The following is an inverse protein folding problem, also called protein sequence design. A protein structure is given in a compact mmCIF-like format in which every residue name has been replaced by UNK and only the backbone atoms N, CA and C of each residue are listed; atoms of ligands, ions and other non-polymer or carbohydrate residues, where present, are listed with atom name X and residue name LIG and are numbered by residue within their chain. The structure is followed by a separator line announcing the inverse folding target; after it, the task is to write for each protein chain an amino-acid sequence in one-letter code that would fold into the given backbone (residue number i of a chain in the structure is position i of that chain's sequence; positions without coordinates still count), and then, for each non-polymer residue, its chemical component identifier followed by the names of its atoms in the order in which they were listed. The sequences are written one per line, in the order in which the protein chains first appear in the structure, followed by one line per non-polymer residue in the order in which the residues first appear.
data_IF_636237170826
#
_entry.id   IF_636237170826
#
_cell.length_a   1.000
_cell.length_b   1.000
_cell.length_c   1.000
_cell.angle_alpha   90.00
_cell.angle_beta   90.00
_cell.angle_gamma   90.00
#
_symmetry.space_group_name_H-M   'P 1'
#
loop_
_entity.id
_entity.type
_entity.pdbx_description
1 polymer ?
#
# COMPACT_ATOMS: atom_id res chain seq x y z
N UNK A 1 4.38 14.62 -3.50
CA UNK A 1 3.25 13.60 -3.75
C UNK A 1 3.08 13.44 -4.98
N UNK A 2 3.54 12.68 -5.90
CA UNK A 2 2.82 12.81 -7.12
C UNK A 2 2.08 11.36 -7.76
N UNK A 3 1.09 11.36 -8.39
CA UNK A 3 0.29 10.27 -8.99
C UNK A 3 0.07 10.10 -10.23
N UNK A 4 0.08 8.86 -10.98
CA UNK A 4 -0.75 8.64 -12.41
C UNK A 4 -1.41 6.89 -11.93
N UNK A 5 -2.48 7.54 -13.13
CA UNK A 5 -3.55 6.15 -13.23
C UNK A 5 -2.79 5.69 -14.20
N UNK A 6 -2.17 4.34 -14.28
CA UNK A 6 -2.16 3.86 -15.64
C UNK A 6 -3.04 2.09 -16.63
N UNK A 7 -3.27 2.12 -17.82
CA UNK A 7 -3.75 0.90 -17.83
C UNK A 7 -5.30 0.93 -17.71
N UNK A 8 -5.64 1.75 -17.53
CA UNK A 8 -7.49 1.70 -17.19
C UNK A 8 -7.95 1.40 -18.64
N UNK A 9 -9.31 1.36 -19.09
CA UNK A 9 -10.45 0.79 -18.16
C UNK A 9 -10.46 -0.49 -17.18
N UNK A 10 -10.08 -1.23 -18.04
CA UNK A 10 -10.37 -2.73 -17.24
C UNK A 10 -9.38 -2.98 -16.25
N UNK A 11 -8.19 -2.66 -16.43
CA UNK A 11 -7.09 -2.64 -15.21
C UNK A 11 -6.26 -1.53 -14.96
N UNK A 12 -6.67 -0.46 -13.49
CA UNK A 12 -5.71 0.23 -13.25
C UNK A 12 -5.38 -0.34 -12.27
N UNK A 13 -3.79 0.83 -12.73
CA UNK A 13 -2.63 0.53 -11.76
C UNK A 13 -2.11 2.32 -11.64
N UNK A 14 -2.20 2.35 -10.08
CA UNK A 14 -1.91 3.18 -9.27
C UNK A 14 -0.06 3.58 -9.06
N UNK A 15 0.68 4.51 -9.99
CA UNK A 15 2.10 4.87 -9.65
C UNK A 15 1.81 5.91 -9.13
N UNK A 16 2.79 5.77 -7.98
CA UNK A 16 2.85 7.24 -7.13
C UNK A 16 4.34 7.42 -6.81
N UNK A 17 4.68 8.70 -7.14
CA UNK A 17 5.96 9.44 -6.60
C UNK A 17 6.26 9.96 -5.42
N UNK A 18 7.11 9.49 -4.36
CA UNK A 18 7.36 9.86 -3.11
C UNK A 18 8.24 10.85 -3.00
N UNK A 19 8.28 12.17 -2.40
CA UNK A 19 9.54 12.67 -2.21
C UNK A 19 10.09 12.40 -0.83
N UNK A 20 11.12 13.01 -0.53
CA UNK A 20 11.71 11.87 0.79
C UNK A 20 10.94 12.31 2.00
N UNK A 21 10.42 11.55 2.90
CA UNK A 21 9.48 11.27 3.98
C UNK A 21 8.25 11.43 3.71
N UNK A 22 7.61 11.37 2.50
CA UNK A 22 6.43 11.19 2.07
C UNK A 22 5.88 9.54 2.53
N UNK A 23 4.79 9.09 2.29
CA UNK A 23 4.58 7.97 2.77
C UNK A 23 3.11 7.48 2.60
N UNK A 24 2.92 6.67 1.87
CA UNK A 24 1.07 5.66 1.18
C UNK A 24 0.87 4.84 2.31
N UNK A 25 -0.39 4.26 2.85
CA UNK A 25 -0.74 3.17 2.65
C UNK A 25 -1.56 2.69 2.32
N UNK A 26 -1.21 1.12 1.92
CA UNK A 26 -1.69 0.61 0.80
C UNK A 26 -2.70 -0.55 1.75
N UNK A 27 -3.56 -1.19 1.28
CA UNK A 27 -4.22 -2.37 1.69
C UNK A 27 -2.87 -3.83 1.39
N UNK A 28 -2.95 -4.78 2.22
CA UNK A 28 -2.28 -5.70 2.06
C UNK A 28 -2.22 -6.45 0.87
N UNK A 29 -0.96 -7.03 -0.08
CA UNK A 29 -1.32 -6.75 -0.96
C UNK A 29 -1.67 -6.08 -2.47
N UNK A 30 -1.57 -5.00 -2.39
CA UNK A 30 -1.36 -4.28 -3.07
C UNK A 30 -0.44 -3.60 -3.48
N UNK A 31 0.78 -3.56 -3.68
CA UNK A 31 1.99 -3.46 -3.76
C UNK A 31 2.83 -4.29 -4.93
N UNK A 32 2.44 -4.11 -5.91
CA UNK A 32 2.95 -4.39 -6.95
C UNK A 32 4.31 -4.75 -7.20
N UNK A 33 5.33 -3.49 -7.51
CA UNK A 33 6.47 -3.07 -7.92
C UNK A 33 6.64 -1.81 -6.90
N UNK A 34 8.30 -1.80 -6.08
CA UNK A 34 9.14 -0.41 -5.78
C UNK A 34 10.21 -0.16 -6.55
N UNK A 35 10.94 0.59 -6.13
CA UNK A 35 12.30 1.13 -6.32
C UNK A 35 13.28 0.69 -5.19
N UNK A 36 14.51 0.59 -5.48
CA UNK A 36 15.09 0.23 -4.16
C UNK A 36 15.35 0.76 -2.77
N UNK A 37 15.00 2.17 -3.01
CA UNK A 37 15.02 3.42 -2.05
C UNK A 37 13.93 3.50 -1.25
N UNK A 38 12.72 2.53 -1.34
CA UNK A 38 11.38 2.43 -0.86
C UNK A 38 11.12 1.77 0.35
N UNK A 39 11.18 2.06 1.59
CA UNK A 39 11.23 1.26 3.11
C UNK A 39 9.53 0.66 3.18
N UNK A 40 9.15 -0.34 3.50
CA UNK A 40 7.96 -0.85 3.37
C UNK A 40 7.69 -1.42 4.92
N UNK A 41 6.76 -0.84 5.63
CA UNK A 41 6.14 -1.39 7.02
C UNK A 41 5.16 -2.02 7.05
N UNK A 42 4.83 -3.24 7.47
CA UNK A 42 3.63 -3.86 7.92
C UNK A 42 3.18 -3.96 9.09
N UNK A 43 1.95 -3.90 9.21
CA UNK A 43 1.13 -3.49 10.48
C UNK A 43 -0.23 -4.81 10.37
N UNK A 44 0.18 -5.64 11.49
CA UNK A 44 -0.97 -6.86 11.73
C UNK A 44 -2.43 -5.39 12.46
N UNK A 45 -3.33 -5.46 12.10
CA UNK A 45 -4.54 -5.06 12.98
C UNK A 45 -4.55 -5.81 13.95
N UNK A 46 -4.76 -5.22 15.48
CA UNK A 46 -4.73 -5.56 16.33
C UNK A 46 -6.09 -6.66 16.58
N UNK A 47 -7.22 -6.28 15.63
CA UNK A 47 -8.09 -7.32 16.14
C UNK A 47 -8.27 -8.57 15.05
N UNK A 48 -6.88 -9.09 14.83
CA UNK A 48 -6.80 -10.32 13.70
C UNK A 48 -7.19 -11.37 14.36
N UNK A 49 -6.78 -11.53 15.51
CA UNK A 49 -7.34 -12.62 16.42
C UNK A 49 -8.23 -13.10 17.73
N UNK A 50 -7.43 -11.89 18.33
CA UNK A 50 -8.99 -12.02 19.39
C UNK A 50 -10.25 -11.50 18.85
N UNK A 51 -10.10 -10.33 18.42
CA UNK A 51 -11.51 -9.54 17.47
C UNK A 51 -11.89 -11.03 16.44
N UNK A 52 -11.62 -11.72 16.20
CA UNK A 52 -12.19 -12.51 15.52
C UNK A 52 -12.61 -13.81 16.03
N UNK A 53 -12.34 -13.96 17.08
CA UNK A 53 -12.50 -14.92 18.35
C UNK A 53 -13.51 -14.34 19.54
N UNK A 54 -14.23 -13.16 19.12
CA UNK A 54 -14.92 -12.42 20.04
C UNK A 54 -14.52 -11.98 21.21
N UNK A 55 -13.07 -11.44 21.42
CA UNK A 55 -12.46 -11.49 22.87
C UNK A 55 -12.07 -10.18 22.56
#
# INVERSE_FOLDING_TARGET
MRYSVKYGPSYSMLVVDLEAGERITGEAGALTYMTPNIDVETRLRERGILGSLGL
#
